data_IF_084855708406
#
_entry.id   IF_084855708406
#
_cell.length_a   1.000
_cell.length_b   1.000
_cell.length_c   1.000
_cell.angle_alpha   90.00
_cell.angle_beta   90.00
_cell.angle_gamma   90.00
#
_symmetry.space_group_name_H-M   'P 1'
#
loop_
_entity.id
_entity.type
_entity.pdbx_description
1 polymer ?
#
# COMPACT_ATOMS: atom_id res chain seq x y z
N UNK A 1 7.06 18.74 -5.84
CA UNK A 1 7.14 17.23 -5.53
C UNK A 1 8.24 16.46 -6.52
N UNK A 2 8.83 16.37 -5.38
CA UNK A 2 10.08 15.23 -6.28
C UNK A 2 9.37 13.80 -6.40
N UNK A 3 9.95 12.85 -7.34
CA UNK A 3 10.32 11.43 -7.34
C UNK A 3 10.92 10.59 -6.60
N UNK A 4 10.43 9.76 -6.17
CA UNK A 4 11.76 8.62 -5.03
C UNK A 4 12.86 8.80 -5.86
N UNK A 5 13.80 8.60 -4.88
CA UNK A 5 15.50 8.15 -5.28
C UNK A 5 15.19 6.67 -5.21
N UNK A 6 14.65 6.01 -4.69
CA UNK A 6 14.56 4.32 -4.54
C UNK A 6 14.03 3.82 -6.31
N UNK A 7 13.90 4.58 -6.94
CA UNK A 7 13.68 4.86 -8.79
C UNK A 7 14.64 3.62 -9.33
N UNK A 8 15.09 2.74 -9.29
CA UNK A 8 16.11 1.61 -10.15
C UNK A 8 15.97 1.89 -11.92
N UNK A 9 14.82 1.87 -12.20
CA UNK A 9 14.09 1.70 -13.32
C UNK A 9 13.14 2.78 -14.16
N UNK A 10 12.72 3.53 -15.25
CA UNK A 10 11.75 3.77 -15.79
C UNK A 10 11.35 3.73 -16.76
N UNK A 11 10.24 4.05 -17.38
CA UNK A 11 9.63 3.40 -18.56
C UNK A 11 8.10 3.95 -18.42
N UNK A 12 8.05 5.37 -18.48
CA UNK A 12 7.25 6.56 -18.64
C UNK A 12 5.82 6.15 -19.36
N UNK A 13 4.89 6.20 -19.15
CA UNK A 13 3.64 5.66 -19.17
C UNK A 13 2.71 7.16 -20.01
N UNK A 14 1.97 6.93 -21.18
CA UNK A 14 1.44 7.82 -21.60
C UNK A 14 0.05 7.66 -20.88
N UNK A 15 -0.42 6.90 -20.11
CA UNK A 15 -1.72 6.52 -19.65
C UNK A 15 -1.70 7.59 -18.01
N UNK A 16 -1.87 8.72 -18.20
CA UNK A 16 -2.05 9.86 -17.27
C UNK A 16 -2.92 10.91 -17.72
N UNK A 17 -3.36 11.43 -16.43
CA UNK A 17 -4.15 12.76 -17.11
C UNK A 17 -3.01 14.32 -16.81
N UNK A 18 -1.98 14.16 -16.92
CA UNK A 18 -1.15 15.27 -16.48
C UNK A 18 -1.13 15.57 -15.02
N UNK A 19 -0.95 16.87 -14.84
CA UNK A 19 -0.63 17.54 -13.27
C UNK A 19 -1.68 17.25 -12.64
N UNK A 20 -1.65 16.76 -11.13
CA UNK A 20 -2.49 16.78 -9.79
C UNK A 20 -3.14 18.19 -9.44
N UNK A 21 -4.17 18.01 -9.78
CA UNK A 21 -5.32 19.01 -8.64
C UNK A 21 -5.50 19.25 -7.34
N UNK A 22 -4.65 18.03 -6.94
CA UNK A 22 -4.62 17.89 -5.36
C UNK A 22 -3.52 17.40 -4.56
N UNK A 23 -3.01 18.13 -3.54
CA UNK A 23 -1.72 17.43 -3.00
C UNK A 23 -2.07 15.98 -2.43
N UNK A 24 -0.75 15.03 -2.67
CA UNK A 24 -0.58 14.26 -2.05
C UNK A 24 -0.91 13.67 -0.62
N UNK A 25 -2.03 13.21 -0.21
CA UNK A 25 -2.46 12.92 0.93
C UNK A 25 -3.34 11.04 0.97
N UNK A 26 -2.97 10.40 -0.15
CA UNK A 26 -3.11 8.96 0.16
C UNK A 26 -2.21 8.10 -0.30
N UNK A 27 -2.23 6.93 -0.08
CA UNK A 27 -1.02 5.77 -0.87
C UNK A 27 -2.52 4.89 -0.88
N UNK A 28 -2.16 4.04 -2.33
CA UNK A 28 -2.76 3.11 -2.94
C UNK A 28 -1.64 1.83 -3.47
N UNK A 29 -1.73 1.11 -2.52
CA UNK A 29 -1.16 -0.47 -2.63
C UNK A 29 -1.83 -1.11 -3.83
N UNK A 30 -1.19 -1.81 -4.89
CA UNK A 30 -2.02 -3.08 -5.62
C UNK A 30 -1.51 -4.51 -6.00
N UNK A 31 -1.95 -5.04 -5.99
CA UNK A 31 -1.33 -6.55 -6.48
C UNK A 31 -1.80 -6.49 -8.14
N UNK A 32 -0.41 -6.89 -8.97
CA UNK A 32 -0.63 -7.32 -10.05
C UNK A 32 -0.87 -8.26 -10.73
N UNK A 33 -1.11 -9.53 -9.89
CA UNK A 33 -1.31 -10.69 -10.05
C UNK A 33 -0.24 -11.57 -10.91
N UNK A 34 0.96 -11.08 -10.11
CA UNK A 34 1.72 -12.06 -11.39
C UNK A 34 3.08 -11.76 -10.64
N UNK A 35 4.07 -12.31 -10.99
CA UNK A 35 6.04 -12.18 -10.52
C UNK A 35 6.85 -11.35 -11.49
N UNK A 36 5.99 -10.18 -11.69
CA UNK A 36 6.43 -9.68 -12.66
C UNK A 36 7.54 -9.04 -12.42
N UNK A 37 9.08 -8.39 -13.37
CA UNK A 37 9.72 -7.67 -13.43
C UNK A 37 9.45 -5.99 -13.60
N UNK A 38 10.49 -5.36 -12.89
CA UNK A 38 9.74 -4.24 -13.12
C UNK A 38 9.84 -3.47 -14.90
N UNK A 39 10.28 -3.82 -15.31
CA UNK A 39 10.59 -4.21 -16.91
C UNK A 39 9.29 -4.72 -17.44
N UNK A 40 8.48 -5.81 -17.30
CA UNK A 40 7.43 -6.14 -17.57
C UNK A 40 6.17 -5.20 -17.18
N UNK A 41 6.30 -4.72 -15.89
CA UNK A 41 5.81 -3.77 -15.85
C UNK A 41 5.57 -2.20 -16.43
N UNK A 42 6.68 -2.16 -16.72
CA UNK A 42 6.73 -1.07 -17.57
C UNK A 42 5.99 -1.35 -19.10
N UNK A 43 6.68 -2.44 -19.43
CA UNK A 43 6.07 -2.93 -20.70
C UNK A 43 4.12 -2.79 -21.03
N UNK A 44 3.48 -3.63 -19.43
CA UNK A 44 2.24 -3.61 -19.65
C UNK A 44 1.81 -2.11 -18.98
N UNK A 45 2.22 -1.17 -18.56
CA UNK A 45 1.98 0.40 -18.86
C UNK A 45 1.97 0.75 -20.13
N UNK A 46 3.11 0.70 -20.72
CA UNK A 46 3.32 1.56 -21.78
C UNK A 46 2.55 1.78 -23.30
N UNK A 47 1.50 0.67 -23.63
CA UNK A 47 0.63 0.84 -24.86
C UNK A 47 -0.44 1.76 -23.95
N UNK A 48 -0.71 2.54 -25.03
CA UNK A 48 -1.89 3.67 -24.84
C UNK A 48 -3.36 3.13 -25.04
N UNK A 49 -3.05 1.57 -25.59
CA UNK A 49 -4.53 1.28 -25.45
C UNK A 49 -4.80 0.34 -23.71
N UNK A 50 -3.76 0.56 -22.82
CA UNK A 50 -3.57 0.29 -21.61
C UNK A 50 -5.13 0.74 -21.07
N UNK A 51 -5.31 1.58 -21.02
CA UNK A 51 -5.82 2.91 -19.99
C UNK A 51 -6.15 2.35 -18.88
N UNK A 52 -4.73 2.10 -18.23
CA UNK A 52 -4.42 1.95 -17.04
C UNK A 52 -2.81 2.55 -16.75
N UNK A 53 -2.42 2.53 -15.43
CA UNK A 53 -1.09 3.14 -15.21
C UNK A 53 -0.72 3.17 -13.45
N UNK A 54 0.29 3.07 -13.10
CA UNK A 54 0.61 3.80 -11.84
C UNK A 54 1.73 4.67 -11.47
N UNK A 55 1.96 5.17 -10.77
CA UNK A 55 3.31 5.97 -10.55
C UNK A 55 4.69 5.07 -10.32
N UNK A 56 4.37 4.15 -9.36
CA UNK A 56 5.60 3.22 -8.74
C UNK A 56 5.50 1.79 -8.94
N UNK A 57 5.97 0.26 -9.67
CA UNK A 57 6.10 -0.74 -9.38
C UNK A 57 7.02 -1.09 -8.88
N UNK A 58 7.15 -2.37 -7.84
CA UNK A 58 7.70 -2.91 -6.99
C UNK A 58 7.84 -4.10 -7.56
N UNK A 59 8.91 -4.87 -8.46
CA UNK A 59 9.10 -6.27 -8.73
C UNK A 59 9.26 -6.88 -8.18
N UNK A 60 9.67 -8.72 -8.51
CA UNK A 60 9.53 -9.41 -7.90
C UNK A 60 11.00 -9.75 -6.96
N UNK A 61 11.79 -8.96 -7.66
CA UNK A 61 13.27 -9.15 -6.69
C UNK A 61 13.62 -7.52 -5.91
N UNK A 62 12.12 -6.94 -5.52
CA UNK A 62 12.11 -5.57 -4.95
C UNK A 62 12.68 -4.19 -5.76
N UNK A 63 13.34 -4.60 -6.87
CA UNK A 63 13.42 -3.09 -7.39
C UNK A 63 12.23 -2.29 -7.53
N UNK A 64 12.61 -0.81 -7.86
CA UNK A 64 11.58 0.13 -7.81
C UNK A 64 11.58 0.55 -9.14
N UNK A 65 10.25 0.20 -10.07
CA UNK A 65 10.26 1.23 -11.35
C UNK A 65 9.18 2.73 -11.11
N UNK A 66 9.44 3.55 -12.31
CA UNK A 66 8.61 4.89 -12.11
C UNK A 66 7.77 4.82 -13.48
N UNK A 67 7.07 4.41 -13.80
CA UNK A 67 5.61 4.79 -14.92
C UNK A 67 5.24 6.21 -15.31
N UNK A 68 4.47 7.03 -13.95
CA UNK A 68 4.00 7.77 -14.31
C UNK A 68 4.98 8.70 -13.01
N UNK A 69 5.35 10.32 -13.20
CA UNK A 69 5.99 10.97 -12.44
C UNK A 69 4.88 10.92 -11.51
N UNK A 70 5.27 11.72 -9.56
CA UNK A 70 4.49 12.11 -8.76
C UNK A 70 3.53 13.14 -8.89
N UNK A 71 3.93 14.42 -9.90
CA UNK A 71 3.38 15.71 -10.10
C UNK A 71 2.04 15.00 -11.21
N UNK A 72 1.70 13.67 -11.48
CA UNK A 72 0.89 13.15 -12.10
C UNK A 72 -0.29 12.28 -11.74
N UNK A 73 -1.57 12.44 -11.95
CA UNK A 73 -2.18 11.82 -12.06
C UNK A 73 -2.31 10.37 -12.60
N UNK A 74 -1.80 9.43 -12.43
CA UNK A 74 -1.95 8.05 -12.76
C UNK A 74 -3.44 7.32 -12.87
N UNK A 75 -3.92 6.58 -13.75
CA UNK A 75 -5.16 5.92 -13.95
C UNK A 75 -5.27 4.47 -13.11
N UNK A 76 -4.73 4.30 -12.22
CA UNK A 76 -4.86 3.25 -11.20
C UNK A 76 -6.18 2.53 -10.28
N UNK A 77 -6.76 3.44 -9.75
CA UNK A 77 -7.48 2.99 -8.62
C UNK A 77 -9.07 2.97 -9.27
N UNK A 78 -9.22 3.21 -10.43
CA UNK A 78 -10.66 3.40 -10.90
C UNK A 78 -11.45 4.69 -10.31
N UNK A 79 -10.87 5.29 -9.69
CA UNK A 79 -11.52 6.78 -8.87
C UNK A 79 -10.31 7.52 -9.35
N UNK A 80 -11.27 8.74 -10.05
CA UNK A 80 -10.53 10.04 -10.60
C UNK A 80 -9.71 10.65 -9.29
N UNK A 81 -10.83 10.98 -8.15
CA UNK A 81 -10.92 11.48 -6.80
C UNK A 81 -9.83 11.16 -6.07
N UNK A 82 -9.86 10.02 -6.11
CA UNK A 82 -8.50 9.01 -5.65
C UNK A 82 -6.88 9.11 -6.20
N UNK A 83 -6.78 8.72 -7.49
CA UNK A 83 -6.04 9.23 -7.72
C UNK A 83 -5.45 10.38 -8.21
N UNK A 84 -6.43 11.18 -7.67
CA UNK A 84 -5.87 12.93 -7.94
C UNK A 84 -5.05 12.92 -6.53
N UNK A 85 -5.15 11.91 -6.13
CA UNK A 85 -4.83 12.77 -4.14
C UNK A 85 -3.62 11.43 -3.97
N UNK A 86 -4.06 9.99 -4.59
CA UNK A 86 -2.74 8.79 -4.22
C UNK A 86 -1.77 8.78 -4.71
N UNK A 87 -0.81 8.38 -4.11
CA UNK A 87 0.74 7.73 -5.19
C UNK A 87 -0.42 6.18 -5.11
N UNK A 88 -0.02 5.42 -6.39
CA UNK A 88 -0.28 4.40 -6.36
C UNK A 88 0.88 3.41 -6.60
N UNK A 89 1.06 2.27 -6.37
CA UNK A 89 1.83 1.22 -6.43
C UNK A 89 1.49 -0.22 -6.62
N UNK A 90 1.76 -1.10 -7.57
CA UNK A 90 1.49 -1.90 -8.41
C UNK A 90 2.97 -3.04 -8.04
N UNK A 91 2.44 -3.98 -6.91
CA UNK A 91 3.40 -5.06 -6.35
C UNK A 91 3.49 -6.27 -6.98
N UNK A 92 4.30 -6.85 -7.30
CA UNK A 92 4.60 -8.07 -8.08
C UNK A 92 4.16 -8.75 -7.00
N UNK A 93 3.01 -9.86 -7.24
CA UNK A 93 2.38 -11.07 -6.24
C UNK A 93 2.01 -12.23 -6.83
N UNK A 94 1.62 -13.01 -6.06
CA UNK A 94 1.02 -14.64 -6.48
C UNK A 94 0.22 -14.34 -7.49
N UNK A 95 0.06 -15.33 -8.76
CA UNK A 95 -1.26 -15.38 -9.41
C UNK A 95 -2.64 -16.02 -8.83
N UNK A 96 -2.17 -16.85 -8.20
CA UNK A 96 -3.61 -17.18 -7.48
C UNK A 96 -3.92 -16.45 -5.95
N UNK A 97 -4.85 -16.39 -5.86
CA UNK A 97 -5.53 -16.17 -4.50
C UNK A 97 -4.66 -17.06 -3.01
N UNK A 98 -3.99 -16.25 -2.42
CA UNK A 98 -4.93 -14.70 -1.72
C UNK A 98 -4.07 -13.33 -2.74
N UNK A 99 -3.12 -13.68 -3.39
CA UNK A 99 -1.81 -12.88 -4.13
C UNK A 99 -1.25 -12.45 -3.44
N UNK A 100 0.04 -13.30 -2.52
CA UNK A 100 0.75 -13.19 -1.57
C UNK A 100 1.66 -12.79 -2.40
N UNK A 101 2.29 -11.52 -1.26
CA UNK A 101 3.78 -11.13 -1.85
C UNK A 101 4.59 -11.42 -1.21
N UNK A 102 5.78 -11.63 -1.80
CA UNK A 102 6.89 -11.80 -1.43
C UNK A 102 7.76 -11.29 -0.16
N UNK A 103 8.78 -11.63 0.75
CA UNK A 103 9.27 -10.86 2.01
C UNK A 103 9.92 -9.62 1.32
N UNK A 104 10.60 -9.80 0.22
CA UNK A 104 11.46 -8.60 -0.32
C UNK A 104 10.77 -7.48 -1.26
N UNK A 105 9.27 -8.12 -1.44
CA UNK A 105 8.38 -6.92 -2.60
C UNK A 105 7.55 -6.27 -0.99
N UNK A 106 7.36 -6.91 0.17
CA UNK A 106 6.54 -6.40 0.81
C UNK A 106 7.56 -5.13 1.86
N UNK A 107 8.87 -5.65 1.85
CA UNK A 107 9.32 -4.87 3.09
C UNK A 107 10.08 -3.82 1.87
N UNK A 108 9.99 -3.93 0.81
CA UNK A 108 10.48 -2.67 -0.13
C UNK A 108 9.02 -1.42 -0.28
N UNK A 109 7.84 -2.13 -0.27
CA UNK A 109 6.74 -1.50 0.14
C UNK A 109 6.48 -0.28 1.33
N UNK A 110 7.40 -1.46 2.18
CA UNK A 110 7.88 -0.23 3.22
C UNK A 110 8.47 0.92 3.22
N UNK A 111 9.73 0.40 2.99
CA UNK A 111 11.16 1.27 2.56
C UNK A 111 10.09 2.80 1.52
N UNK A 112 9.37 2.43 0.39
CA UNK A 112 8.75 3.15 -0.54
C UNK A 112 7.77 3.85 -0.17
N UNK A 113 6.72 3.30 1.10
CA UNK A 113 5.65 4.31 1.46
C UNK A 113 6.63 5.12 2.51
N UNK A 114 7.70 4.91 3.24
CA UNK A 114 8.30 5.83 4.16
C UNK A 114 8.89 6.80 3.44
N UNK A 115 9.52 6.49 2.39
CA UNK A 115 10.28 8.01 1.43
C UNK A 115 9.03 8.79 1.02
N UNK A 116 7.72 7.98 0.46
CA UNK A 116 6.77 8.97 -0.09
C UNK A 116 6.13 9.87 1.31
N UNK A 117 6.24 8.96 2.34
CA UNK A 117 5.44 10.18 3.39
C UNK A 117 6.69 10.99 3.75
N UNK A 118 7.87 11.35 3.78
CA UNK A 118 8.89 11.62 4.25
C UNK A 118 8.87 12.93 3.23
N UNK A 119 8.91 12.53 2.03
CA UNK A 119 8.59 13.74 0.61
C UNK A 119 7.32 14.42 0.82
N UNK A 120 6.44 14.13 1.35
CA UNK A 120 5.40 15.01 1.60
C UNK A 120 4.97 15.23 2.84
N UNK A 121 6.14 15.38 3.61
CA UNK A 121 5.92 16.06 4.98
C UNK A 121 4.59 15.19 6.04
N UNK A 122 4.35 13.89 5.47
CA UNK A 122 3.87 13.08 6.30
C UNK A 122 4.54 12.64 7.79
N UNK A 123 4.02 12.27 9.19
CA UNK A 123 4.77 11.70 9.79
C UNK A 123 3.69 10.48 10.80
N UNK A 124 3.03 10.28 10.11
CA UNK A 124 1.97 8.98 9.96
C UNK A 124 1.38 8.49 8.55
N UNK A 125 1.15 7.14 8.52
CA UNK A 125 0.70 6.54 7.70
C UNK A 125 -0.75 5.70 8.54
N UNK A 126 -2.23 5.93 7.72
CA UNK A 126 -3.25 5.83 8.77
C UNK A 126 -4.12 4.53 7.70
N UNK A 127 -4.43 3.33 8.32
CA UNK A 127 -5.50 2.76 8.15
C UNK A 127 -6.54 2.82 8.77
N UNK A 128 -7.51 2.92 8.17
CA UNK A 128 -8.81 2.90 9.19
C UNK A 128 -9.96 2.13 8.91
N UNK A 129 -9.15 1.00 8.23
CA UNK A 129 -9.74 -0.14 7.97
C UNK A 129 -11.64 -0.55 7.16
N UNK A 130 -12.16 1.11 7.15
CA UNK A 130 -13.40 1.05 6.35
C UNK A 130 -13.70 2.14 5.22
N UNK A 131 -14.16 1.78 4.22
CA UNK A 131 -14.13 2.28 2.88
C UNK A 131 -14.76 4.25 3.53
N UNK A 132 -15.94 3.73 3.71
CA UNK A 132 -16.93 4.97 4.58
C UNK A 132 -16.15 6.16 5.03
N UNK A 133 -15.45 5.22 6.36
CA UNK A 133 -14.74 6.25 7.26
C UNK A 133 -13.72 6.86 6.59
N UNK A 134 -13.00 6.06 5.41
CA UNK A 134 -11.50 6.66 4.85
C UNK A 134 -11.99 7.77 4.04
N UNK A 135 -12.91 7.50 2.74
CA UNK A 135 -13.24 8.42 2.49
C UNK A 135 -13.64 9.58 2.55
N UNK A 136 -14.48 9.74 3.67
CA UNK A 136 -14.74 11.12 4.06
C UNK A 136 -14.04 11.48 5.49
N UNK A 137 -12.77 10.79 5.59
CA UNK A 137 -11.62 11.46 6.55
C UNK A 137 -10.67 12.63 5.77
N UNK A 138 -10.29 13.61 6.70
CA UNK A 138 -10.01 14.79 6.49
C UNK A 138 -8.53 14.74 7.30
N UNK A 139 -7.72 14.18 6.38
CA UNK A 139 -6.04 13.88 7.05
C UNK A 139 -5.54 15.16 7.57
N UNK A 140 -5.03 15.22 8.90
CA UNK A 140 -3.92 16.60 8.98
C UNK A 140 -3.15 16.02 8.49
N UNK A 141 -2.47 17.71 7.91
CA UNK A 141 -0.91 18.31 7.29
C UNK A 141 0.23 17.15 7.28
N UNK A 142 -0.10 16.65 8.66
CA UNK A 142 1.13 15.11 8.83
C UNK A 142 0.66 13.93 8.55
N UNK A 143 -0.26 13.75 7.81
CA UNK A 143 -0.87 12.62 7.99
C UNK A 143 -1.00 11.84 6.15
N UNK A 144 -0.51 10.72 6.13
CA UNK A 144 -1.00 9.92 4.73
C UNK A 144 -1.84 8.93 5.33
N UNK A 145 -3.09 8.71 4.07
CA UNK A 145 -4.16 7.41 4.20
C UNK A 145 -4.09 6.70 3.38
N UNK A 146 -4.16 5.17 3.57
CA UNK A 146 -3.81 4.28 3.02
C UNK A 146 -5.23 3.86 2.60
N UNK A 147 -5.45 3.82 1.13
CA UNK A 147 -6.70 3.34 0.27
C UNK A 147 -6.70 1.95 -0.45
N UNK A 148 -7.38 1.75 -1.04
CA UNK A 148 -8.09 -0.14 -1.50
C UNK A 148 -8.40 0.28 -3.31
N UNK A 149 -8.08 -0.36 -3.98
CA UNK A 149 -8.63 -0.88 -5.42
C UNK A 149 -9.92 -0.95 -5.12
N UNK A 150 -10.24 -1.92 -4.33
CA UNK A 150 -11.89 -2.96 -4.32
C UNK A 150 -13.10 -2.01 -3.76
N UNK A 151 -12.41 -0.87 -3.46
CA UNK A 151 -13.41 0.08 -2.58
C UNK A 151 -13.91 0.79 -3.87
N UNK A 152 -12.94 1.08 -4.80
CA UNK A 152 -13.70 1.54 -5.62
C UNK A 152 -14.28 1.02 -7.09
N UNK A 153 -13.96 -0.44 -6.90
CA UNK A 153 -14.29 -1.34 -8.61
C UNK A 153 -15.01 -2.66 -8.02
N UNK A 154 -15.37 -3.37 -8.80
CA UNK A 154 -15.23 -5.02 -8.09
C UNK A 154 -14.17 -5.69 -8.55
N UNK A 155 -12.97 -5.97 -7.53
CA UNK A 155 -11.90 -6.10 -7.89
C UNK A 155 -11.63 -6.68 -6.37
N UNK A 156 -10.69 -7.94 -6.81
CA UNK A 156 -9.83 -8.65 -5.52
C UNK A 156 -8.72 -7.55 -4.86
N UNK A 157 -8.27 -6.50 -5.96
CA UNK A 157 -7.37 -5.95 -5.19
C UNK A 157 -6.84 -5.30 -3.90
N UNK A 158 -6.28 -5.17 -3.27
CA UNK A 158 -4.57 -6.09 -3.53
C UNK A 158 -4.76 -7.21 -3.15
N UNK A 159 -5.57 -7.76 -3.04
CA UNK A 159 -5.71 -9.46 -2.81
C UNK A 159 -5.74 -9.41 -1.40
N UNK A 160 -6.42 -10.43 -0.45
CA UNK A 160 -6.72 -10.68 0.71
C UNK A 160 -5.05 -11.28 1.33
N UNK A 161 -4.24 -11.26 1.21
CA UNK A 161 -2.88 -11.55 2.03
C UNK A 161 -2.69 -9.99 2.17
N UNK A 162 -2.52 -8.48 1.21
CA UNK A 162 -1.83 -7.68 1.43
C UNK A 162 -3.02 -6.95 2.53
N UNK A 163 -4.22 -7.19 2.18
CA UNK A 163 -5.74 -6.56 2.82
C UNK A 163 -5.57 -6.66 4.06
N UNK A 164 -5.26 -8.06 4.44
CA UNK A 164 -4.77 -8.17 5.98
C UNK A 164 -3.72 -7.73 6.55
N UNK A 165 -2.78 -6.94 5.76
CA UNK A 165 -1.70 -6.19 6.38
C UNK A 165 -1.64 -5.00 5.92
N UNK A 166 -2.80 -4.71 5.76
CA UNK A 166 -2.57 -3.23 5.65
C UNK A 166 -2.11 -2.19 6.97
N UNK A 167 -3.21 -2.28 7.72
CA UNK A 167 -2.84 -2.07 9.48
C UNK A 167 -1.47 -2.09 9.67
N UNK A 168 -0.34 -3.56 9.52
CA UNK A 168 0.41 -3.74 9.83
C UNK A 168 1.25 -3.03 8.71
N UNK A 169 1.51 -2.44 7.72
CA UNK A 169 2.01 -1.60 6.88
C UNK A 169 2.33 -0.44 7.17
N UNK A 170 0.94 0.18 7.81
CA UNK A 170 0.28 1.39 8.36
C UNK A 170 1.22 2.22 9.46
N UNK A 171 1.37 1.18 10.12
CA UNK A 171 2.21 0.69 12.09
C UNK A 171 3.47 0.86 12.12
N UNK A 172 4.50 0.00 10.33
CA UNK A 172 5.35 -0.07 10.43
C UNK A 172 5.70 1.38 9.41
N UNK A 173 5.52 1.73 8.75
CA UNK A 173 5.75 2.91 8.23
C UNK A 173 5.65 4.06 9.15
N UNK A 174 4.40 3.91 10.20
CA UNK A 174 4.47 5.26 11.10
C UNK A 174 5.82 5.07 12.04
N UNK A 175 5.71 3.88 12.47
CA UNK A 175 7.30 3.53 13.43
C UNK A 175 8.86 4.09 13.05
N UNK A 176 8.58 4.11 11.48
CA UNK A 176 10.47 4.33 10.70
C UNK A 176 10.06 5.26 10.72
N UNK A 177 8.88 6.55 10.72
CA UNK A 177 8.84 8.15 10.24
C UNK A 177 8.80 9.06 11.84
N UNK A 178 9.30 7.83 12.73
CA UNK A 178 9.40 8.61 14.04
C UNK A 178 8.04 8.81 14.90
N UNK A 179 6.84 8.59 14.26
CA UNK A 179 5.78 8.25 15.24
C UNK A 179 5.40 7.63 15.97
N UNK A 180 4.97 7.62 17.05
CA UNK A 180 4.29 7.00 17.88
C UNK A 180 3.16 5.90 17.09
N UNK A 181 2.99 4.98 17.11
CA UNK A 181 1.95 4.18 16.56
C UNK A 181 0.54 4.51 17.42
N UNK A 182 -0.37 5.02 17.01
CA UNK A 182 -1.55 4.94 17.81
C UNK A 182 -1.92 3.78 18.29
N UNK A 183 -1.84 3.58 19.09
CA UNK A 183 -2.29 1.89 19.65
C UNK A 183 -3.78 2.09 19.67
N UNK A 184 -4.81 1.29 19.51
CA UNK A 184 -6.01 1.14 19.45
C UNK A 184 -6.54 1.64 20.75
N UNK A 185 -7.52 2.51 20.45
CA UNK A 185 -8.17 3.18 21.89
C UNK A 185 -8.85 1.50 22.37
N UNK A 186 -8.18 1.21 23.05
CA UNK A 186 -8.61 -0.17 24.33
C UNK A 186 -7.52 -0.60 25.60
N UNK A 187 -7.68 -0.04 26.43
CA UNK A 187 -7.69 0.02 27.76
C UNK A 187 -6.29 0.66 28.69
N UNK A 188 -6.83 1.60 29.39
CA UNK A 188 -6.01 2.24 30.92
C UNK A 188 -4.84 1.15 31.15
N UNK A 189 -4.21 1.30 31.57
CA UNK A 189 -3.28 1.10 32.39
C UNK A 189 -2.86 -0.24 32.98
N UNK A 190 -1.70 -0.67 32.51
CA UNK A 190 -1.41 -2.22 32.86
C UNK A 190 -0.23 -2.73 31.99
N UNK A 191 1.04 -3.12 32.07
CA UNK A 191 1.96 -4.10 31.05
C UNK A 191 1.26 -4.46 30.34
N UNK A 192 2.12 -4.36 29.52
CA UNK A 192 2.91 -4.63 28.36
C UNK A 192 2.23 -6.17 27.99
N UNK A 193 1.18 -7.21 27.91
CA UNK A 193 1.28 -8.33 27.22
C UNK A 193 1.48 -8.33 26.35
N UNK A 194 2.57 -9.17 25.59
CA UNK A 194 3.05 -9.35 24.24
C UNK A 194 1.21 -11.02 23.99
N UNK A 195 0.93 -10.83 23.44
CA UNK A 195 -0.04 -12.00 23.41
C UNK A 195 0.60 -13.00 21.92
N UNK A 196 1.19 -14.00 22.18
CA UNK A 196 1.85 -14.53 21.10
C UNK A 196 0.22 -15.60 20.68
N UNK A 197 -0.22 -15.67 19.52
CA UNK A 197 -1.11 -16.38 18.94
C UNK A 197 -0.82 -17.85 17.73
N UNK A 198 -0.70 -18.98 18.68
CA UNK A 198 0.29 -19.92 18.48
C UNK A 198 -1.30 -20.99 17.72
N UNK A 199 -2.19 -20.89 17.46
CA UNK A 199 -3.27 -21.15 16.75
C UNK A 199 -4.81 -21.23 17.26
N UNK A 200 -5.45 -20.88 16.20
CA UNK A 200 -6.99 -20.88 16.49
C UNK A 200 -7.66 -22.50 16.64
N UNK A 201 -8.35 -23.31 17.55
CA UNK A 201 -8.85 -24.02 17.87
C UNK A 201 -10.16 -24.15 17.95
N UNK A 202 -11.09 -25.34 16.92
CA UNK A 202 -12.49 -25.42 17.20
C UNK A 202 -12.54 -26.32 18.47
N UNK A 203 -11.88 -26.61 19.11
CA UNK A 203 -11.78 -27.66 20.67
C UNK A 203 -11.07 -27.21 21.59
N UNK A 204 -11.58 -27.10 22.47
CA UNK A 204 -10.77 -26.37 23.76
C UNK A 204 -9.79 -27.12 24.29
N UNK A 205 -10.39 -28.66 24.27
CA UNK A 205 -9.25 -29.63 24.72
C UNK A 205 -8.10 -29.60 23.73
N UNK A 206 -8.13 -29.35 22.22
CA UNK A 206 -6.52 -29.43 21.81
C UNK A 206 -6.05 -27.96 22.15
N UNK A 207 -6.35 -26.79 22.25
CA UNK A 207 -6.02 -25.69 22.92
C UNK A 207 -5.14 -25.99 23.94
N UNK A 208 -5.83 -26.41 25.27
CA UNK A 208 -5.18 -26.91 26.76
C UNK A 208 -3.76 -27.31 26.21
N UNK A 209 -4.20 -28.81 25.22
CA UNK A 209 -2.74 -29.74 24.91
C UNK A 209 -1.28 -28.88 24.43
N UNK A 210 -1.42 -27.53 24.02
CA UNK A 210 -0.57 -26.62 23.30
C UNK A 210 0.15 -25.93 24.89
N UNK A 211 -0.50 -25.67 25.32
CA UNK A 211 -0.34 -24.84 26.52
C UNK A 211 0.74 -26.09 27.98
N UNK A 212 0.52 -27.35 27.86
CA UNK A 212 1.25 -27.88 28.57
C UNK A 212 2.50 -28.49 27.65
#
# INVERSE_FOLDING_TARGET
MSNSPLVSYTKLSPNHSGQRTHAIDRITPHCVVGQCSVETLGNIFAPTSRQASCQYGIGVDGRVGMYVEEKNRSWCSSSNENDQRAVTIECASDTTHPYAFKDVVYNKLIELCVDICKRNGKKKLLWLGDKTKTLNYNPAADEMVLTVHRWFANKSCPGDWMYSRMGDLASKVTAKLGGSSASNPGTAGGNVLYRVQTGAFSNKANADAMLS
#
